data_IF_337485314292
#
_entry.id   IF_337485314292
#
_cell.length_a   1.000
_cell.length_b   1.000
_cell.length_c   1.000
_cell.angle_alpha   90.00
_cell.angle_beta   90.00
_cell.angle_gamma   90.00
#
_symmetry.space_group_name_H-M   'P 1'
#
loop_
_entity.id
_entity.type
_entity.pdbx_description
1 polymer ?
#
# COMPACT_ATOMS: atom_id res chain seq x y z
N UNK A 1 16.62 13.10 -17.43
CA UNK A 1 15.55 13.94 -17.40
C UNK A 1 15.42 14.38 -15.68
N UNK A 2 15.02 13.28 -15.26
CA UNK A 2 14.64 13.80 -13.80
C UNK A 2 16.13 14.11 -12.92
N UNK A 3 15.88 15.13 -11.95
CA UNK A 3 17.48 15.39 -11.13
C UNK A 3 16.99 14.54 -9.94
N UNK A 4 15.31 14.47 -9.38
CA UNK A 4 15.04 13.88 -8.15
C UNK A 4 14.21 12.67 -8.63
N UNK A 5 14.05 11.53 -7.86
CA UNK A 5 13.28 10.35 -7.62
C UNK A 5 12.15 10.27 -6.97
N UNK A 6 11.11 10.68 -7.00
CA UNK A 6 9.84 10.25 -6.30
C UNK A 6 9.63 8.71 -6.55
N UNK A 7 10.01 8.28 -4.80
CA UNK A 7 9.84 7.12 -4.57
C UNK A 7 8.31 6.19 -4.83
N UNK A 8 7.30 6.81 -4.19
CA UNK A 8 5.96 6.50 -3.57
C UNK A 8 4.99 7.42 -4.20
N UNK A 9 3.41 6.88 -4.17
CA UNK A 9 2.34 7.12 -4.40
C UNK A 9 1.93 8.07 -3.88
N UNK A 10 2.18 7.98 -2.27
CA UNK A 10 2.85 9.50 -1.47
C UNK A 10 3.20 10.74 -2.11
N UNK A 11 4.23 10.61 -2.67
CA UNK A 11 5.24 11.49 -3.33
C UNK A 11 4.55 12.21 -4.12
N UNK A 12 3.87 11.53 -5.52
CA UNK A 12 2.88 12.06 -5.97
C UNK A 12 1.39 12.56 -5.74
N UNK A 13 1.16 12.40 -4.76
CA UNK A 13 0.29 12.33 -3.82
C UNK A 13 0.51 14.34 -3.06
N UNK A 14 1.41 14.24 -2.72
CA UNK A 14 2.01 15.65 -2.63
C UNK A 14 2.05 16.55 -3.41
N UNK A 15 1.86 16.45 -4.59
CA UNK A 15 2.13 17.16 -5.80
C UNK A 15 1.08 17.70 -5.92
N UNK A 16 0.19 16.40 -6.44
CA UNK A 16 -1.41 16.58 -6.36
C UNK A 16 -1.79 17.79 -5.60
N UNK A 17 -1.61 17.76 -4.50
CA UNK A 17 -1.82 18.74 -3.18
C UNK A 17 -1.54 19.91 -3.43
N UNK A 18 -0.29 20.17 -4.36
CA UNK A 18 0.33 22.00 -4.77
C UNK A 18 -0.73 22.39 -5.07
N UNK A 19 -2.01 21.70 -6.63
CA UNK A 19 -2.79 22.17 -7.57
C UNK A 19 -4.12 22.31 -6.92
N UNK A 20 -4.17 21.27 -5.86
CA UNK A 20 -5.62 21.14 -5.67
C UNK A 20 -6.04 21.60 -3.97
N UNK A 21 -7.01 22.21 -3.83
CA UNK A 21 -7.86 22.21 -2.65
C UNK A 21 -9.25 21.70 -2.18
N UNK A 22 -9.11 20.80 -0.99
CA UNK A 22 -10.29 19.63 -0.77
C UNK A 22 -11.28 20.97 -0.02
N UNK A 23 -12.18 20.81 0.09
CA UNK A 23 -13.38 21.84 0.79
C UNK A 23 -13.52 21.16 2.08
N UNK A 24 -14.23 21.78 3.17
CA UNK A 24 -14.27 21.84 3.90
C UNK A 24 -15.96 21.08 4.16
N UNK A 25 -15.61 19.40 4.64
CA UNK A 25 -16.91 18.58 4.77
C UNK A 25 -17.46 18.79 6.65
N UNK A 26 -18.12 17.89 6.71
CA UNK A 26 -18.77 17.86 8.50
C UNK A 26 -18.93 16.57 8.33
N UNK A 27 -19.37 16.39 9.71
CA UNK A 27 -19.64 14.95 9.89
C UNK A 27 -21.17 14.28 9.83
N UNK A 28 -22.07 15.94 9.44
CA UNK A 28 -23.30 15.35 9.44
C UNK A 28 -23.11 15.36 7.82
N UNK A 29 -22.08 15.71 6.72
CA UNK A 29 -22.70 15.39 5.80
C UNK A 29 -21.75 14.33 5.30
N UNK A 30 -21.41 13.58 6.25
CA UNK A 30 -20.60 12.28 5.84
C UNK A 30 -21.77 11.30 5.98
N UNK A 31 -22.42 11.41 7.70
CA UNK A 31 -23.36 10.69 8.16
C UNK A 31 -24.70 10.58 7.01
N UNK A 32 -24.85 11.82 6.45
CA UNK A 32 -26.07 12.12 5.34
C UNK A 32 -25.55 10.76 4.00
N UNK A 33 -24.17 10.95 3.87
CA UNK A 33 -23.99 9.89 2.91
C UNK A 33 -24.33 8.43 3.11
N UNK A 34 -23.80 8.16 4.24
CA UNK A 34 -24.21 6.21 4.84
C UNK A 34 -25.46 6.24 5.03
N UNK A 35 -26.60 6.98 5.08
CA UNK A 35 -28.24 6.66 5.32
C UNK A 35 -28.56 6.71 3.57
N UNK A 36 -27.85 6.88 2.85
CA UNK A 36 -27.96 6.76 1.47
C UNK A 36 -28.05 5.35 1.08
N UNK A 37 -28.35 4.82 0.21
CA UNK A 37 -28.25 3.51 -0.20
C UNK A 37 -27.09 3.55 -1.46
N UNK A 38 -25.99 2.27 -1.70
CA UNK A 38 -24.58 2.69 -2.43
C UNK A 38 -25.07 1.87 -3.63
N UNK A 39 -25.50 3.16 -4.56
CA UNK A 39 -25.89 2.67 -6.06
C UNK A 39 -24.49 1.52 -6.64
N UNK A 40 -23.14 1.92 -6.23
CA UNK A 40 -22.58 1.01 -6.50
C UNK A 40 -21.82 -0.22 -6.23
N UNK A 41 -23.00 -0.81 -5.24
CA UNK A 41 -22.60 -1.70 -4.24
C UNK A 41 -21.58 -2.36 -3.60
N UNK A 42 -20.46 -1.72 -4.71
CA UNK A 42 -18.94 -2.05 -4.47
C UNK A 42 -18.21 -1.06 -2.89
N UNK A 43 -17.77 -1.80 -1.76
CA UNK A 43 -17.76 -1.13 -0.70
C UNK A 43 -15.78 -1.93 -0.14
N UNK A 44 -14.41 -0.91 0.03
CA UNK A 44 -13.81 -1.53 0.71
C UNK A 44 -13.86 -0.97 2.29
N UNK A 45 -13.02 -1.81 3.05
CA UNK A 45 -12.85 -1.43 4.34
C UNK A 45 -11.57 -1.34 4.89
N UNK A 46 -11.37 0.04 5.39
CA UNK A 46 -9.66 -0.41 5.50
C UNK A 46 -9.89 -0.08 7.44
N UNK A 47 -8.77 -1.24 8.47
CA UNK A 47 -8.89 -0.81 9.64
C UNK A 47 -7.33 -0.71 9.89
N UNK A 48 -6.89 -0.19 10.95
CA UNK A 48 -5.41 0.62 11.05
C UNK A 48 -5.87 0.38 12.93
N UNK A 49 -4.46 -0.44 12.91
CA UNK A 49 -4.09 -1.08 13.95
C UNK A 49 -2.42 -0.49 14.22
N UNK A 50 -2.90 0.84 15.23
CA UNK A 50 -1.76 1.64 15.19
C UNK A 50 -0.83 1.08 16.43
N UNK A 51 -0.32 0.18 16.45
CA UNK A 51 0.32 -0.60 17.92
C UNK A 51 1.36 -1.80 17.15
N UNK A 52 2.83 -1.84 17.80
CA UNK A 52 3.97 -2.25 17.26
C UNK A 52 4.12 -2.73 18.91
N UNK A 53 4.40 -4.19 18.76
CA UNK A 53 5.61 -4.50 20.00
C UNK A 53 7.10 -4.16 19.91
N UNK A 54 7.59 -3.86 18.70
CA UNK A 54 8.51 -3.48 18.28
C UNK A 54 8.29 -2.50 16.70
N UNK A 55 9.04 -1.83 17.54
CA UNK A 55 9.63 -0.49 16.57
C UNK A 55 10.80 -0.54 15.72
N UNK A 56 10.19 -0.31 13.78
CA UNK A 56 11.87 -0.91 12.87
C UNK A 56 11.79 0.46 12.60
N UNK A 57 13.95 0.77 12.35
CA UNK A 57 14.38 1.91 12.67
C UNK A 57 14.00 2.35 11.38
N UNK A 58 13.50 1.83 10.23
CA UNK A 58 13.09 3.20 9.46
C UNK A 58 11.79 3.71 8.74
N UNK A 59 10.84 3.31 9.64
CA UNK A 59 9.20 3.14 9.85
C UNK A 59 8.69 4.52 10.19
N UNK A 60 7.82 5.02 9.73
CA UNK A 60 7.60 6.40 10.16
C UNK A 60 5.67 6.24 9.89
N UNK A 61 5.27 5.08 10.00
CA UNK A 61 3.68 5.08 10.10
C UNK A 61 3.61 5.30 11.44
N UNK A 62 1.89 5.50 11.39
CA UNK A 62 1.27 6.11 12.45
C UNK A 62 1.39 5.41 13.78
N UNK A 63 1.70 4.77 14.38
CA UNK A 63 2.27 3.69 15.30
C UNK A 63 2.74 4.35 16.77
N UNK A 64 2.13 3.23 17.96
CA UNK A 64 2.91 3.75 19.28
C UNK A 64 3.60 2.31 19.63
N UNK A 65 4.45 2.26 20.32
CA UNK A 65 4.77 1.08 21.12
C UNK A 65 3.80 0.66 21.55
N UNK A 66 3.29 -0.57 22.05
CA UNK A 66 2.28 -1.55 22.91
C UNK A 66 2.95 -1.38 24.04
N UNK A 67 1.73 -0.86 25.20
CA UNK A 67 2.65 -0.74 26.72
C UNK A 67 1.61 -1.17 27.22
N UNK A 68 0.23 -1.35 26.60
CA UNK A 68 -0.90 -1.95 27.67
C UNK A 68 -1.45 -3.35 26.57
N UNK A 69 -2.52 -3.75 27.15
CA UNK A 69 -3.60 -4.97 26.70
C UNK A 69 -4.93 -3.94 25.45
N UNK A 70 -4.74 -4.69 24.73
CA UNK A 70 -5.50 -4.06 23.72
C UNK A 70 -7.56 -4.49 23.57
N UNK A 71 -7.37 -4.52 25.05
CA UNK A 71 -8.83 -4.87 25.03
C UNK A 71 -10.01 -3.80 24.80
N UNK A 72 -9.42 -2.78 25.31
CA UNK A 72 -9.91 -1.48 24.78
C UNK A 72 -10.95 -0.68 23.46
N UNK A 73 -9.32 -0.96 23.16
CA UNK A 73 -8.89 -1.00 21.49
C UNK A 73 -10.22 -2.13 20.46
N UNK A 74 -10.05 -3.49 20.85
CA UNK A 74 -10.47 -4.59 20.53
C UNK A 74 -12.35 -4.75 20.19
N UNK A 75 -12.52 -3.78 22.12
CA UNK A 75 -13.75 -3.32 22.08
C UNK A 75 -14.32 -1.90 21.04
N UNK A 76 -13.55 -1.16 21.15
CA UNK A 76 -13.86 0.46 20.06
C UNK A 76 -14.07 0.10 19.01
N UNK A 77 -13.08 -1.38 18.23
CA UNK A 77 -13.20 -2.03 16.96
C UNK A 77 -14.40 -2.44 16.36
N UNK A 78 -14.10 -3.04 17.82
CA UNK A 78 -16.15 -4.07 17.26
C UNK A 78 -17.51 -3.23 17.14
N UNK A 79 -16.98 -1.71 18.41
CA UNK A 79 -17.99 -1.20 18.04
C UNK A 79 -18.30 -0.05 16.96
N UNK A 80 -17.32 0.14 16.13
CA UNK A 80 -17.34 0.84 15.62
C UNK A 80 -17.83 0.49 14.03
N UNK A 81 -17.50 -1.61 13.79
CA UNK A 81 -17.70 -2.51 12.96
C UNK A 81 -19.42 -2.39 13.27
N UNK A 82 -19.92 -2.74 14.21
CA UNK A 82 -21.23 -2.31 14.62
C UNK A 82 -22.16 -0.93 13.85
N UNK A 83 -21.90 -0.23 14.37
CA UNK A 83 -21.93 1.08 14.19
C UNK A 83 -22.19 1.31 12.54
N UNK A 84 -20.98 0.54 12.16
CA UNK A 84 -21.07 1.28 10.45
C UNK A 84 -21.83 0.90 9.75
N UNK A 85 -21.70 -0.83 10.12
CA UNK A 85 -22.67 -1.94 9.67
C UNK A 85 -24.07 -1.34 9.65
N UNK A 86 -24.32 -1.12 10.74
CA UNK A 86 -25.81 -0.73 10.77
C UNK A 86 -26.56 0.46 9.53
N UNK A 87 -25.36 1.10 8.96
CA UNK A 87 -25.88 2.52 7.89
C UNK A 87 -26.62 1.31 6.62
N UNK A 88 -27.03 2.31 6.51
CA UNK A 88 -27.76 1.93 4.93
C UNK A 88 -27.04 1.58 3.57
N UNK A 89 -26.55 2.98 3.85
CA UNK A 89 -25.10 2.72 2.39
C UNK A 89 -24.29 1.36 2.93
N UNK A 90 -24.15 1.17 3.60
CA UNK A 90 -23.41 -0.45 3.95
C UNK A 90 -23.56 -1.63 4.30
N UNK A 91 -25.37 -1.76 4.46
CA UNK A 91 -26.31 -2.70 4.41
C UNK A 91 -26.18 -3.01 2.90
N UNK A 92 -26.63 -1.81 1.85
CA UNK A 92 -26.38 -2.37 0.79
C UNK A 92 -25.68 -2.27 0.06
N UNK A 93 -24.73 -2.44 0.42
CA UNK A 93 -23.12 -2.28 0.15
C UNK A 93 -22.93 -4.35 -0.32
N UNK A 94 -21.70 -4.94 -0.83
CA UNK A 94 -20.69 -5.61 -0.75
C UNK A 94 -19.48 -5.58 -0.77
N UNK A 95 -18.82 -5.92 0.41
CA UNK A 95 -17.07 -5.71 0.55
C UNK A 95 -16.86 -7.06 -0.43
N UNK A 96 -15.92 -5.94 -1.03
CA UNK A 96 -15.51 -6.73 -2.13
C UNK A 96 -13.17 -7.09 -1.68
N UNK A 97 -13.42 -5.81 -0.59
CA UNK A 97 -11.70 -5.65 -0.05
C UNK A 97 -11.94 -5.71 1.23
N UNK A 98 -11.08 -6.29 2.41
CA UNK A 98 -10.75 -5.57 3.64
C UNK A 98 -9.43 -5.73 3.86
N UNK A 99 -8.59 -4.62 4.26
CA UNK A 99 -7.15 -4.51 4.32
C UNK A 99 -7.35 -4.27 5.84
N UNK A 100 -6.39 -5.46 6.58
CA UNK A 100 -6.11 -4.99 8.31
C UNK A 100 -4.46 -4.48 8.36
N UNK A 101 -4.20 -2.88 8.49
CA UNK A 101 -2.92 -2.58 8.61
C UNK A 101 -2.72 -1.22 9.39
N UNK A 102 -1.33 -0.67 9.68
CA UNK A 102 -0.92 0.24 10.00
C UNK A 102 0.01 -0.15 10.97
N UNK A 103 0.70 -0.14 12.15
CA UNK A 103 1.53 -0.93 12.96
C UNK A 103 1.66 -2.38 12.63
N UNK A 104 1.26 -3.25 13.33
CA UNK A 104 1.23 -5.08 13.49
C UNK A 104 -0.31 -5.06 13.54
N UNK A 105 -0.90 -5.31 12.67
CA UNK A 105 -2.74 -6.00 12.87
C UNK A 105 -2.72 -7.43 13.88
N UNK A 106 -1.52 -8.16 13.19
CA UNK A 106 -1.48 -9.56 14.40
C UNK A 106 -0.93 -8.82 15.74
N UNK A 107 -0.76 -7.94 15.96
CA UNK A 107 -0.62 -7.85 17.64
C UNK A 107 -1.85 -8.20 18.76
N UNK A 108 -3.02 -7.95 18.28
CA UNK A 108 -4.09 -8.81 19.34
C UNK A 108 -3.29 -10.02 19.91
N UNK A 109 -4.18 -10.40 20.75
CA UNK A 109 -4.18 -11.74 21.38
C UNK A 109 -5.48 -12.59 20.41
N UNK A 110 -5.09 -13.74 19.89
CA UNK A 110 -6.11 -14.73 19.70
C UNK A 110 -7.67 -14.38 19.52
N UNK A 111 -7.93 -14.21 20.97
CA UNK A 111 -9.08 -14.00 21.44
C UNK A 111 -9.97 -12.61 20.86
N UNK A 112 -8.74 -12.10 21.17
CA UNK A 112 -9.28 -10.57 20.39
C UNK A 112 -9.42 -10.40 19.17
N UNK A 113 -8.53 -10.87 18.14
CA UNK A 113 -8.81 -11.37 16.67
C UNK A 113 -9.85 -11.95 16.39
N UNK A 114 -10.23 -13.10 17.00
CA UNK A 114 -11.68 -13.62 16.91
C UNK A 114 -12.34 -13.27 17.03
N UNK A 115 -12.69 -12.16 17.82
CA UNK A 115 -13.77 -11.48 18.21
C UNK A 115 -14.00 -10.46 17.21
N UNK A 116 -12.95 -9.75 16.90
CA UNK A 116 -12.76 -8.73 15.94
C UNK A 116 -13.32 -9.02 14.52
N UNK A 117 -12.51 -10.28 14.00
CA UNK A 117 -12.68 -10.63 12.87
C UNK A 117 -14.99 -11.36 12.85
N UNK A 118 -15.17 -12.20 13.80
CA UNK A 118 -16.38 -12.71 13.76
C UNK A 118 -17.27 -11.17 13.86
N UNK A 119 -17.25 -10.09 14.84
CA UNK A 119 -18.06 -9.27 14.73
C UNK A 119 -17.88 -8.40 13.11
N UNK A 120 -17.34 -8.64 12.65
CA UNK A 120 -17.23 -8.63 11.16
C UNK A 120 -17.80 -8.80 9.98
N UNK A 121 -17.35 -10.38 10.03
CA UNK A 121 -18.65 -11.27 9.51
C UNK A 121 -20.15 -11.05 9.50
N UNK A 122 -20.51 -10.85 11.07
CA UNK A 122 -21.63 -10.74 11.85
C UNK A 122 -22.46 -9.41 10.77
N UNK A 123 -22.18 -8.03 10.21
CA UNK A 123 -22.19 -7.05 9.87
C UNK A 123 -22.04 -6.57 8.76
N UNK A 124 -21.27 -7.31 7.81
CA UNK A 124 -21.20 -6.95 6.47
C UNK A 124 -21.24 -7.67 5.64
N UNK A 125 -21.81 -7.76 4.60
CA UNK A 125 -22.55 -8.54 3.53
C UNK A 125 -20.93 -8.80 2.60
N UNK A 126 -20.72 -9.63 2.10
CA UNK A 126 -19.02 -9.96 1.51
C UNK A 126 -19.26 -10.54 -0.09
N UNK A 127 -18.88 -9.45 -0.98
CA UNK A 127 -18.68 -10.07 -2.61
C UNK A 127 -18.08 -11.89 -2.23
N UNK A 128 -18.50 -12.67 -3.40
CA UNK A 128 -17.98 -14.00 -3.67
C UNK A 128 -16.52 -13.70 -3.92
N UNK A 129 -15.70 -13.11 -4.16
CA UNK A 129 -14.44 -13.10 -4.62
C UNK A 129 -13.47 -12.07 -3.78
N UNK A 130 -14.38 -11.77 -2.41
CA UNK A 130 -13.53 -10.72 -1.82
C UNK A 130 -12.02 -10.90 -1.83
N UNK A 131 -11.47 -10.06 -1.40
CA UNK A 131 -10.08 -9.98 -0.61
C UNK A 131 -10.17 -9.41 0.54
N UNK A 132 -9.37 -10.60 1.62
CA UNK A 132 -9.22 -9.76 3.07
C UNK A 132 -7.70 -9.89 3.34
N UNK A 133 -6.76 -8.99 3.58
CA UNK A 133 -5.50 -9.06 3.46
C UNK A 133 -5.49 -8.57 4.99
N UNK A 134 -4.57 -9.45 5.66
CA UNK A 134 -4.01 -8.75 6.75
C UNK A 134 -2.14 -8.75 7.19
N UNK A 135 -1.70 -7.34 7.65
CA UNK A 135 0.12 -6.74 7.49
C UNK A 135 0.15 -7.52 8.46
N UNK A 136 1.61 -8.09 8.91
CA UNK A 136 1.74 -9.06 9.85
C UNK A 136 3.26 -8.82 9.89
N UNK A 137 3.77 -9.18 11.07
CA UNK A 137 5.46 -9.89 10.97
C UNK A 137 5.42 -11.25 11.18
N UNK A 138 6.70 -11.94 11.11
CA UNK A 138 6.82 -13.19 11.78
C UNK A 138 6.77 -12.87 13.17
N UNK A 139 7.22 -12.41 14.27
CA UNK A 139 6.98 -12.40 15.40
C UNK A 139 5.25 -12.42 15.80
N UNK A 140 4.75 -11.91 15.30
CA UNK A 140 3.15 -11.85 15.71
C UNK A 140 2.62 -12.55 15.21
N UNK A 141 2.53 -13.48 13.91
CA UNK A 141 2.24 -14.53 13.64
C UNK A 141 1.78 -16.13 13.80
N UNK A 142 1.65 -16.25 14.79
CA UNK A 142 1.39 -17.74 15.51
C UNK A 142 0.22 -18.55 14.33
N UNK A 143 0.72 -19.75 14.53
CA UNK A 143 -0.55 -20.78 13.92
C UNK A 143 -1.65 -20.49 14.38
N UNK A 144 -1.82 -20.78 15.31
CA UNK A 144 -3.27 -20.65 15.82
C UNK A 144 -3.92 -19.35 15.03
N UNK A 145 -3.10 -18.51 15.59
CA UNK A 145 -3.79 -17.18 14.68
C UNK A 145 -3.87 -17.09 13.23
N UNK A 146 -2.92 -17.49 12.46
CA UNK A 146 -3.39 -18.24 11.34
C UNK A 146 -4.63 -18.95 10.91
N UNK A 147 -4.90 -20.07 11.90
CA UNK A 147 -6.28 -20.85 11.35
C UNK A 147 -7.15 -20.31 12.26
N UNK A 148 -7.45 -18.69 13.14
CA UNK A 148 -8.36 -17.95 13.24
C UNK A 148 -8.65 -16.94 11.62
N UNK A 149 -7.73 -16.37 11.46
CA UNK A 149 -7.84 -15.29 10.27
C UNK A 149 -8.28 -16.55 8.89
N UNK A 150 -7.87 -17.63 8.89
CA UNK A 150 -8.43 -18.83 8.07
C UNK A 150 -10.17 -19.20 7.79
N UNK A 151 -10.64 -19.46 9.22
CA UNK A 151 -11.68 -19.66 9.68
C UNK A 151 -12.57 -18.55 9.62
N UNK A 152 -12.03 -17.13 9.80
CA UNK A 152 -13.10 -16.11 9.39
C UNK A 152 -12.76 -15.69 7.66
N UNK A 153 -12.01 -16.21 7.38
CA UNK A 153 -11.63 -15.86 5.55
C UNK A 153 -10.28 -14.87 5.03
N UNK A 154 -9.78 -14.83 6.28
CA UNK A 154 -8.70 -14.03 5.67
C UNK A 154 -7.88 -14.86 4.44
N UNK A 155 -7.95 -14.82 3.36
CA UNK A 155 -7.22 -14.86 1.99
C UNK A 155 -5.64 -14.43 1.58
N UNK A 156 -5.33 -13.09 2.16
CA UNK A 156 -4.12 -12.96 1.85
C UNK A 156 -3.56 -11.92 2.94
N UNK A 157 -2.12 -12.72 3.47
CA UNK A 157 -1.35 -11.76 4.59
C UNK A 157 0.20 -11.16 3.17
N UNK A 158 0.43 -10.04 4.45
CA UNK A 158 1.36 -9.46 4.02
C UNK A 158 2.29 -9.23 5.43
N UNK A 159 3.67 -9.53 4.55
CA UNK A 159 4.85 -9.89 5.82
C UNK A 159 5.88 -8.96 5.63
N UNK A 160 5.71 -7.97 6.20
CA UNK A 160 6.99 -7.13 6.72
C UNK A 160 7.99 -8.13 6.93
N UNK A 161 9.13 -9.05 5.75
CA UNK A 161 10.18 -9.95 5.78
C UNK A 161 11.60 -7.99 5.75
N UNK A 162 11.49 -7.44 4.76
CA UNK A 162 12.53 -6.38 4.73
C UNK A 162 13.41 -6.30 3.82
N UNK A 163 14.08 -7.98 3.87
CA UNK A 163 15.57 -8.57 3.72
C UNK A 163 15.65 -9.78 3.74
N UNK A 164 16.10 -10.72 3.26
CA UNK A 164 16.53 -11.82 4.18
C UNK A 164 18.18 -12.06 4.63
N UNK A 165 18.63 -10.47 4.21
CA UNK A 165 20.44 -10.68 4.75
C UNK A 165 20.32 -9.93 6.18
N UNK A 166 21.48 -11.07 7.13
CA UNK A 166 21.51 -10.92 8.85
C UNK A 166 21.84 -9.49 8.80
N UNK A 167 23.01 -9.27 7.83
CA UNK A 167 23.13 -7.78 8.39
C UNK A 167 21.97 -6.44 7.72
N UNK A 168 21.68 -6.77 7.09
CA UNK A 168 20.49 -5.92 6.79
C UNK A 168 18.99 -5.90 7.55
N UNK A 169 19.07 -7.07 8.40
CA UNK A 169 17.79 -7.26 9.11
C UNK A 169 18.31 -6.34 10.62
N UNK A 170 19.51 -6.57 11.06
CA UNK A 170 19.93 -5.92 12.24
C UNK A 170 19.88 -4.74 11.77
N UNK A 171 20.26 -4.09 10.81
CA UNK A 171 20.68 -2.49 10.78
C UNK A 171 18.66 -2.01 10.80
N UNK A 172 17.99 -3.21 9.81
CA UNK A 172 16.22 -2.66 9.41
C UNK A 172 15.65 -2.40 11.63
N UNK A 173 16.69 -3.05 12.23
CA UNK A 173 16.00 -3.25 13.78
C UNK A 173 14.75 -4.47 13.64
N UNK A 174 15.10 -6.24 12.32
CA UNK A 174 14.17 -6.98 12.57
C UNK A 174 14.45 -8.04 13.30
N UNK A 175 13.73 -8.74 13.51
CA UNK A 175 13.60 -10.13 14.32
C UNK A 175 13.93 -10.97 13.70
N UNK A 176 14.64 -12.29 14.17
CA UNK A 176 15.34 -13.67 13.53
C UNK A 176 16.39 -13.38 12.51
N UNK A 177 16.97 -14.38 12.49
CA UNK A 177 17.78 -14.50 11.36
C UNK A 177 17.37 -15.01 9.79
N UNK A 178 18.49 -14.63 8.83
CA UNK A 178 17.76 -15.51 7.33
C UNK A 178 16.81 -16.87 7.64
N UNK A 179 18.19 -18.18 8.30
CA UNK A 179 17.33 -19.17 8.24
C UNK A 179 16.02 -19.65 8.97
N UNK A 180 15.88 -19.25 10.22
CA UNK A 180 14.43 -18.84 10.88
C UNK A 180 13.40 -18.27 9.86
N UNK A 181 13.97 -17.28 9.05
CA UNK A 181 12.61 -16.41 8.53
C UNK A 181 12.40 -17.54 6.83
N UNK A 182 13.39 -17.73 6.85
CA UNK A 182 12.86 -18.75 5.13
C UNK A 182 12.08 -20.06 5.78
N UNK A 183 12.97 -20.57 6.76
CA UNK A 183 11.96 -22.28 7.33
C UNK A 183 10.51 -21.58 7.60
N UNK A 184 10.07 -20.56 8.26
CA UNK A 184 9.02 -20.34 8.44
C UNK A 184 8.18 -19.56 7.84
N UNK A 185 8.64 -18.80 6.90
CA UNK A 185 7.38 -18.81 5.61
C UNK A 185 7.32 -19.87 4.69
N UNK A 186 8.27 -21.01 4.71
CA UNK A 186 7.94 -22.54 4.23
C UNK A 186 6.60 -23.09 5.15
N UNK A 187 7.06 -22.90 6.13
CA UNK A 187 5.78 -23.50 7.39
C UNK A 187 4.55 -22.73 7.07
N UNK A 188 4.53 -21.14 6.36
CA UNK A 188 3.56 -20.51 6.66
C UNK A 188 2.83 -20.86 5.20
N UNK A 189 3.43 -20.74 4.12
CA UNK A 189 2.77 -21.54 2.68
C UNK A 189 2.58 -23.00 2.97
N UNK A 190 3.01 -23.62 3.76
CA UNK A 190 2.40 -25.08 3.68
C UNK A 190 1.09 -25.14 4.43
N UNK A 191 0.44 -24.28 5.42
CA UNK A 191 -0.38 -24.12 6.42
C UNK A 191 -1.65 -22.92 5.96
N UNK A 192 -0.91 -22.29 5.16
CA UNK A 192 -2.10 -21.30 4.56
C UNK A 192 -1.92 -21.34 3.52
N UNK A 193 -3.84 -21.36 3.14
CA UNK A 193 -3.91 -21.96 1.79
C UNK A 193 -4.34 -20.44 1.02
N UNK A 194 -4.12 -19.65 1.52
CA UNK A 194 -4.49 -17.53 1.25
C UNK A 194 -3.04 -17.36 0.28
N UNK A 195 -3.53 -16.16 0.13
CA UNK A 195 -1.76 -15.51 -0.56
C UNK A 195 -0.90 -15.34 0.05
N UNK A 196 0.48 -14.86 0.18
CA UNK A 196 1.27 -14.74 0.65
C UNK A 196 2.12 -13.33 0.10
N UNK A 197 1.99 -12.51 0.30
CA UNK A 197 2.91 -10.99 -0.33
C UNK A 197 3.97 -10.74 0.93
N UNK A 198 5.39 -10.95 0.40
CA UNK A 198 6.62 -10.22 1.38
C UNK A 198 6.92 -8.73 1.00
N UNK A 199 7.21 -7.99 1.93
CA UNK A 199 7.68 -6.83 1.41
C UNK A 199 9.11 -6.47 1.86
N UNK A 200 9.67 -6.25 0.76
CA UNK A 200 11.81 -5.93 0.43
C UNK A 200 11.72 -4.52 0.60
N UNK A 201 12.54 -4.02 1.37
CA UNK A 201 13.47 -3.18 1.86
C UNK A 201 14.45 -3.09 0.73
N UNK A 202 15.00 -2.00 0.11
CA UNK A 202 16.30 -1.74 -0.82
C UNK A 202 17.19 -0.71 -0.88
N UNK A 203 18.29 -1.01 -1.26
CA UNK A 203 19.02 0.14 -0.76
C UNK A 203 19.36 1.12 0.56
N UNK A 204 19.59 -0.10 1.79
CA UNK A 204 19.91 -0.07 2.64
C UNK A 204 21.55 0.62 3.00
N UNK A 205 22.30 0.93 4.14
CA UNK A 205 23.07 1.24 4.36
C UNK A 205 24.21 0.42 3.83
N UNK A 206 24.92 -0.01 3.00
CA UNK A 206 26.29 -0.79 2.13
C UNK A 206 25.45 -2.16 1.61
N UNK A 207 24.42 -1.98 1.17
CA UNK A 207 23.82 -3.09 0.39
C UNK A 207 24.73 -3.51 -0.64
N UNK A 208 24.62 -5.10 -0.96
CA UNK A 208 25.79 -5.42 -1.53
C UNK A 208 24.68 -6.27 -2.75
N UNK A 209 25.19 -6.33 -4.16
CA UNK A 209 24.42 -6.70 -5.40
C UNK A 209 23.82 -8.27 -4.77
N UNK A 210 25.14 -9.20 -4.26
CA UNK A 210 24.46 -10.29 -3.64
C UNK A 210 23.46 -10.64 -2.77
N UNK A 211 22.78 -9.44 -1.93
CA UNK A 211 22.35 -9.27 -0.86
C UNK A 211 20.80 -8.93 -1.25
N UNK A 212 21.14 -8.13 -2.52
CA UNK A 212 19.60 -8.19 -3.29
C UNK A 212 18.81 -9.25 -3.74
N UNK A 213 20.20 -9.76 -4.90
CA UNK A 213 20.08 -11.11 -5.52
C UNK A 213 19.72 -12.40 -4.92
N UNK A 214 20.30 -12.51 -3.63
CA UNK A 214 19.53 -13.51 -2.83
C UNK A 214 17.83 -13.06 -2.07
N UNK A 215 17.76 -11.99 -1.89
CA UNK A 215 16.45 -11.36 -1.68
C UNK A 215 15.40 -12.13 -2.61
N UNK A 216 15.74 -11.44 -3.74
CA UNK A 216 15.05 -12.36 -5.11
C UNK A 216 14.96 -13.86 -5.47
N UNK A 217 16.17 -14.32 -5.01
CA UNK A 217 16.20 -15.92 -5.22
C UNK A 217 15.42 -16.54 -4.13
N UNK A 218 15.59 -16.37 -3.17
CA UNK A 218 14.58 -16.64 -1.92
C UNK A 218 13.03 -16.07 -1.99
N UNK A 219 12.71 -15.36 -2.39
CA UNK A 219 11.10 -15.09 -2.76
C UNK A 219 10.76 -15.79 -3.83
N UNK A 220 11.48 -16.14 -4.70
CA UNK A 220 11.14 -17.43 -5.47
C UNK A 220 11.13 -18.59 -5.30
N UNK A 221 12.63 -19.37 -4.54
CA UNK A 221 12.61 -20.77 -3.55
C UNK A 221 11.33 -20.67 -2.75
N UNK A 222 10.80 -19.66 -1.78
CA UNK A 222 9.79 -19.90 -1.38
C UNK A 222 8.12 -20.09 -1.61
N UNK A 223 8.45 -19.50 -2.92
CA UNK A 223 7.19 -19.74 -4.20
C UNK A 223 6.12 -18.80 -3.53
N UNK A 224 6.61 -17.34 -2.74
CA UNK A 224 5.42 -16.21 -2.28
C UNK A 224 4.91 -16.15 -3.46
N UNK A 225 3.50 -15.10 -3.26
CA UNK A 225 2.76 -15.28 -4.25
C UNK A 225 2.64 -13.64 -4.86
N UNK A 226 3.83 -12.87 -4.23
CA UNK A 226 4.04 -11.68 -4.63
C UNK A 226 5.19 -10.74 -3.64
N UNK A 227 5.50 -9.81 -4.30
CA UNK A 227 6.24 -9.07 -3.11
C UNK A 227 6.44 -7.59 -3.84
N UNK A 228 5.92 -6.58 -2.48
CA UNK A 228 6.19 -5.13 -2.18
C UNK A 228 7.91 -5.00 -2.25
N UNK A 229 7.91 -3.75 -3.29
CA UNK A 229 10.03 -3.88 -3.16
C UNK A 229 10.20 -2.63 -3.15
N UNK A 230 10.51 -1.83 -1.97
CA UNK A 230 10.53 -0.61 -1.90
C UNK A 230 12.32 0.46 -1.84
N UNK A 231 12.30 1.27 -2.13
CA UNK A 231 13.94 1.89 -1.94
C UNK A 231 13.54 2.55 -0.40
N UNK A 232 15.06 2.35 0.28
CA UNK A 232 14.46 2.56 1.66
C UNK A 232 14.51 4.53 1.65
N UNK A 233 13.43 4.86 2.09
CA UNK A 233 13.38 6.26 2.69
C UNK A 233 12.80 6.37 4.03
N UNK A 234 14.25 7.27 4.36
CA UNK A 234 14.91 8.00 5.85
C UNK A 234 13.78 8.96 6.18
N UNK A 235 12.85 8.75 6.73
CA UNK A 235 12.05 9.63 7.29
C UNK A 235 12.01 10.61 8.46
N UNK A 236 11.56 11.37 8.78
CA UNK A 236 12.58 12.73 10.19
C UNK A 236 11.58 11.83 10.96
N UNK A 237 12.53 12.02 11.94
CA UNK A 237 11.48 11.05 13.88
C UNK A 237 12.07 9.60 13.66
N UNK A 238 12.38 8.81 12.61
CA UNK A 238 12.43 7.50 12.29
C UNK A 238 13.64 7.38 13.32
N UNK A 239 13.98 6.32 13.85
CA UNK A 239 15.92 5.57 14.77
C UNK A 239 16.86 6.07 13.63
N UNK A 240 16.56 5.81 12.56
CA UNK A 240 17.67 5.74 11.25
C UNK A 240 17.50 7.04 10.96
N UNK A 241 17.30 8.20 11.11
CA UNK A 241 17.10 9.36 11.11
C UNK A 241 17.81 9.89 12.03
N UNK A 242 17.74 9.91 13.40
CA UNK A 242 18.26 10.31 14.60
C UNK A 242 19.48 10.00 14.41
N UNK A 243 19.92 8.30 13.62
CA UNK A 243 21.45 7.54 14.17
C UNK A 243 22.05 8.81 13.37
N UNK A 244 21.12 8.91 11.73
CA UNK A 244 21.96 9.50 10.27
C UNK A 244 22.42 11.08 10.98
N UNK A 245 21.52 12.07 12.10
CA UNK A 245 22.07 13.44 12.20
C UNK A 245 23.44 13.39 13.01
N UNK A 246 23.39 12.33 13.82
CA UNK A 246 24.47 12.08 14.78
C UNK A 246 26.23 11.76 13.76
N UNK A 247 25.84 10.96 12.65
CA UNK A 247 26.80 10.45 11.82
C UNK A 247 26.21 10.17 10.36
N UNK A 248 26.75 11.26 9.67
CA UNK A 248 25.60 11.49 7.69
C UNK A 248 26.20 9.96 7.12
N UNK A 249 27.50 9.75 7.93
CA UNK A 249 27.88 8.20 7.31
C UNK A 249 27.42 6.96 7.17
N UNK A 250 26.68 7.00 8.00
CA UNK A 250 26.00 5.69 8.51
C UNK A 250 25.14 5.74 6.94
N UNK A 251 24.67 6.55 6.43
CA UNK A 251 23.97 6.52 4.88
C UNK A 251 24.02 7.73 4.27
N UNK A 252 24.57 7.47 2.56
CA UNK A 252 24.92 8.87 1.74
C UNK A 252 23.52 8.01 1.06
N UNK A 253 22.59 8.39 0.51
CA UNK A 253 21.73 8.17 -0.36
C UNK A 253 22.68 8.45 -1.88
N UNK A 254 22.45 7.42 -3.03
CA UNK A 254 23.12 7.03 -4.30
C UNK A 254 21.88 7.37 -5.40
N UNK A 255 22.10 7.70 -6.08
CA UNK A 255 20.32 7.90 -7.18
C UNK A 255 20.77 6.24 -8.10
N UNK A 256 22.20 6.59 -8.26
CA UNK A 256 22.61 5.56 -9.50
C UNK A 256 22.74 3.92 -8.49
N UNK A 257 22.70 4.13 -7.50
CA UNK A 257 23.04 2.76 -6.48
C UNK A 257 21.56 2.37 -6.47
N UNK A 258 20.62 3.34 -6.25
CA UNK A 258 19.20 3.49 -5.70
C UNK A 258 19.05 2.26 -7.20
N UNK A 259 19.05 3.11 -8.49
CA UNK A 259 18.60 2.15 -9.55
C UNK A 259 19.00 0.82 -9.78
N UNK A 260 20.69 0.80 -9.39
CA UNK A 260 21.48 -0.46 -9.97
C UNK A 260 20.81 -1.41 -8.64
N UNK A 261 20.59 -1.18 -7.86
CA UNK A 261 19.95 -2.40 -6.88
C UNK A 261 18.29 -2.88 -7.22
N UNK A 262 17.53 -1.59 -7.86
CA UNK A 262 16.11 -1.85 -8.48
C UNK A 262 16.22 -2.94 -9.48
N UNK A 263 17.13 -2.47 -10.73
CA UNK A 263 17.15 -3.62 -11.54
C UNK A 263 17.73 -4.61 -11.76
N UNK A 264 18.50 -5.00 -10.53
CA UNK A 264 18.90 -6.18 -10.05
C UNK A 264 17.49 -7.21 -9.93
N UNK A 265 16.94 -6.63 -8.38
CA UNK A 265 16.16 -7.24 -7.93
C UNK A 265 15.06 -7.77 -9.07
N UNK A 266 14.43 -6.04 -9.85
CA UNK A 266 13.48 -6.80 -10.63
C UNK A 266 13.46 -7.84 -11.97
N UNK A 267 15.05 -7.71 -12.45
CA UNK A 267 15.34 -8.61 -13.27
C UNK A 267 15.61 -9.57 -13.10
N UNK A 268 16.38 -10.13 -11.44
CA UNK A 268 16.11 -11.46 -11.28
C UNK A 268 14.51 -11.94 -10.78
N UNK A 269 13.61 -11.18 -10.57
CA UNK A 269 12.81 -11.67 -10.48
C UNK A 269 11.79 -11.88 -11.35
N UNK A 270 11.76 -11.26 -12.37
CA UNK A 270 11.20 -11.54 -13.90
C UNK A 270 12.04 -12.66 -14.40
N UNK A 271 13.19 -13.06 -14.16
CA UNK A 271 13.34 -14.43 -14.62
C UNK A 271 12.93 -15.55 -13.91
N UNK A 272 12.74 -15.23 -12.84
CA UNK A 272 11.51 -16.57 -11.84
C UNK A 272 10.08 -16.22 -12.14
N UNK A 273 9.68 -15.55 -13.52
CA UNK A 273 8.32 -15.58 -13.55
C UNK A 273 7.52 -14.70 -12.76
N UNK A 274 7.92 -14.14 -12.09
CA UNK A 274 7.28 -12.88 -11.53
C UNK A 274 6.90 -11.58 -12.65
N UNK A 275 5.82 -11.11 -12.78
CA UNK A 275 5.15 -10.34 -13.49
C UNK A 275 5.20 -8.41 -12.70
N UNK A 276 5.49 -7.46 -13.22
CA UNK A 276 4.98 -6.59 -12.58
C UNK A 276 3.29 -6.37 -12.30
N UNK A 277 3.23 -6.06 -10.73
CA UNK A 277 1.45 -5.37 -10.49
C UNK A 277 1.24 -4.32 -10.47
N UNK A 278 2.34 -3.64 -9.86
CA UNK A 278 1.92 -1.78 -9.63
C UNK A 278 3.91 -1.77 -9.82
N UNK A 279 3.90 0.05 -9.93
CA UNK A 279 5.09 0.50 -9.85
C UNK A 279 6.29 -0.28 -8.73
N UNK A 280 5.64 -0.73 -7.85
CA UNK A 280 6.71 -1.40 -6.70
C UNK A 280 5.88 -2.32 -5.92
N UNK A 281 5.60 -3.49 -6.84
CA UNK A 281 4.92 -4.63 -6.77
C UNK A 281 5.51 -5.53 -7.75
N UNK A 282 5.57 -6.84 -7.22
CA UNK A 282 5.64 -7.95 -8.28
C UNK A 282 4.81 -8.94 -8.08
N UNK A 283 4.46 -10.36 -8.64
CA UNK A 283 3.39 -11.06 -8.39
C UNK A 283 3.93 -12.10 -9.25
N UNK A 284 3.45 -12.89 -9.09
CA UNK A 284 3.53 -14.67 -9.63
C UNK A 284 2.40 -14.79 -10.82
N UNK A 285 1.38 -13.89 -11.17
CA UNK A 285 0.53 -13.75 -11.22
C UNK A 285 -0.94 -14.60 -10.65
N UNK A 286 -0.97 -15.06 -9.52
CA UNK A 286 -1.44 -15.31 -8.82
C UNK A 286 -2.84 -14.10 -7.94
N UNK A 287 -1.39 -13.38 -6.88
CA UNK A 287 -2.01 -12.11 -6.66
C UNK A 287 -2.28 -10.65 -7.19
N UNK A 288 -3.67 -10.27 -7.39
CA UNK A 288 -3.98 -9.35 -8.28
C UNK A 288 -4.57 -8.06 -7.46
N UNK A 289 -4.06 -8.11 -6.33
CA UNK A 289 -3.88 -7.16 -5.22
C UNK A 289 -5.13 -6.14 -5.25
N UNK A 290 -6.40 -6.61 -4.70
CA UNK A 290 -7.35 -5.99 -5.07
C UNK A 290 -7.52 -4.18 -4.10
N UNK A 291 -7.29 -4.86 -2.94
CA UNK A 291 -6.90 -2.88 -2.49
C UNK A 291 -5.60 -1.85 -2.95
N UNK A 292 -4.90 -2.57 -3.59
CA UNK A 292 -4.76 -1.29 -4.21
C UNK A 292 -5.07 -0.81 -5.26
N UNK A 293 -5.64 -1.49 -6.23
CA UNK A 293 -6.87 -1.92 -7.53
C UNK A 293 -7.62 -0.67 -6.69
N UNK A 294 -8.47 -1.30 -5.78
CA UNK A 294 -9.58 -0.47 -5.04
C UNK A 294 -9.07 1.38 -5.02
N UNK A 295 -7.70 1.51 -4.43
CA UNK A 295 -7.48 2.62 -3.69
C UNK A 295 -7.03 3.64 -5.21
N UNK A 296 -6.44 2.82 -6.47
CA UNK A 296 -5.98 3.95 -7.29
C UNK A 296 -7.55 4.41 -8.19
N UNK A 297 -8.49 3.77 -8.14
CA UNK A 297 -9.69 3.49 -8.73
C UNK A 297 -11.17 4.55 -7.90
N UNK A 298 -10.43 4.93 -6.84
CA UNK A 298 -10.55 5.78 -5.74
C UNK A 298 -12.31 5.21 -5.31
N UNK A 299 -12.24 4.22 -5.37
CA UNK A 299 -13.43 3.33 -5.37
C UNK A 299 -13.83 3.52 -3.23
N UNK A 300 -15.12 3.44 -2.82
CA UNK A 300 -15.30 3.30 -1.60
C UNK A 300 -14.44 2.80 -0.66
N UNK A 301 -13.96 3.43 0.26
CA UNK A 301 -12.86 3.04 1.12
C UNK A 301 -13.72 3.52 2.56
N UNK A 302 -14.58 2.80 3.26
CA UNK A 302 -14.60 2.89 4.85
C UNK A 302 -13.43 2.71 5.81
N UNK A 303 -12.78 3.95 6.27
CA UNK A 303 -11.73 3.88 7.48
C UNK A 303 -12.50 3.53 8.69
N UNK A 304 -11.39 1.97 9.31
CA UNK A 304 -11.93 2.42 10.97
C UNK A 304 -10.62 2.33 11.75
N UNK A 305 -10.50 2.20 13.31
CA UNK A 305 -9.61 2.38 13.84
C UNK A 305 -9.00 3.80 13.98
N UNK A 306 -8.20 4.29 14.78
CA UNK A 306 -7.02 5.11 15.32
C UNK A 306 -6.04 5.35 13.92
N UNK A 307 -6.28 6.45 13.22
CA UNK A 307 -4.61 6.71 12.36
C UNK A 307 -5.34 5.66 10.87
N UNK A 308 -6.91 5.98 10.60
CA UNK A 308 -7.10 5.39 9.42
C UNK A 308 -7.85 6.37 8.52
N UNK A 309 -7.46 6.33 7.45
CA UNK A 309 -8.06 7.24 6.34
C UNK A 309 -8.53 6.47 5.28
N UNK A 310 -9.70 7.17 4.40
CA UNK A 310 -10.58 6.71 3.70
C UNK A 310 -11.75 7.70 2.68
N UNK A 311 -12.55 7.35 2.26
CA UNK A 311 -13.71 8.17 1.55
C UNK A 311 -14.90 7.38 1.33
N UNK A 312 -16.12 7.89 1.36
CA UNK A 312 -17.49 7.56 0.87
C UNK A 312 -17.61 8.55 -0.18
N UNK A 313 -17.94 8.29 -1.86
CA UNK A 313 -18.01 8.80 -2.80
C UNK A 313 -16.85 10.21 -2.62
N UNK A 314 -17.10 11.70 -2.92
CA UNK A 314 -16.36 12.75 -2.94
C UNK A 314 -16.23 13.30 -1.34
N UNK A 315 -16.00 12.65 0.07
CA UNK A 315 -16.28 12.68 1.40
C UNK A 315 -15.31 12.14 1.86
N UNK A 316 -13.97 12.75 1.92
CA UNK A 316 -12.64 11.87 2.73
C UNK A 316 -12.94 12.17 4.29
N UNK A 317 -12.62 10.94 5.13
CA UNK A 317 -12.07 11.03 6.56
C UNK A 317 -10.97 10.86 6.96
N UNK A 318 -10.71 10.88 8.03
CA UNK A 318 -9.48 10.51 9.09
C UNK A 318 -9.71 10.69 10.05
N UNK A 319 -9.56 8.85 11.04
CA UNK A 319 -10.11 9.03 12.09
C UNK A 319 -8.30 9.51 13.16
N UNK A 320 -8.32 10.66 13.74
CA UNK A 320 -7.21 11.43 14.29
C UNK A 320 -7.18 10.37 15.69
N UNK A 321 -8.19 10.27 16.44
CA UNK A 321 -8.38 9.61 17.72
C UNK A 321 -9.97 8.49 17.52
N UNK A 322 -10.17 8.11 18.70
CA UNK A 322 -11.16 7.24 19.18
C UNK A 322 -12.51 8.20 18.68
N UNK A 323 -12.58 9.57 18.93
CA UNK A 323 -13.23 10.66 19.40
C UNK A 323 -13.36 11.96 18.62
N UNK A 324 -12.44 11.79 17.84
CA UNK A 324 -12.01 12.79 16.43
C UNK A 324 -11.97 12.30 15.01
N UNK A 325 -12.42 12.73 14.42
CA UNK A 325 -12.31 12.51 12.91
C UNK A 325 -12.23 13.71 12.34
N UNK A 326 -11.36 14.17 10.94
CA UNK A 326 -11.19 15.44 10.28
C UNK A 326 -12.40 14.77 9.13
N UNK A 327 -12.78 15.79 8.30
CA UNK A 327 -13.67 15.26 7.08
C UNK A 327 -13.08 16.15 6.24
N UNK A 328 -13.10 16.12 4.67
CA UNK A 328 -12.80 16.93 3.72
C UNK A 328 -13.87 16.43 2.74
N UNK A 329 -14.43 17.34 1.61
CA UNK A 329 -15.00 16.88 0.58
C UNK A 329 -13.49 17.57 -0.75
N UNK A 330 -13.73 16.32 -1.79
CA UNK A 330 -12.53 16.39 -2.78
C UNK A 330 -13.05 17.29 -3.86
N UNK A 331 -12.53 17.77 -4.15
CA UNK A 331 -12.84 18.99 -5.63
C UNK A 331 -12.44 17.79 -6.63
N UNK A 332 -13.44 18.62 -7.64
CA UNK A 332 -12.92 17.78 -8.98
C UNK A 332 -11.79 17.72 -9.74
N UNK A 333 -11.24 18.74 -9.38
CA UNK A 333 -9.44 18.56 -10.03
C UNK A 333 -8.77 17.70 -9.10
N UNK A 334 -8.78 17.75 -7.64
CA UNK A 334 -8.25 16.20 -7.04
C UNK A 334 -8.98 15.29 -7.45
N UNK A 335 -10.42 14.69 -7.70
CA UNK A 335 -10.54 13.67 -8.45
C UNK A 335 -10.05 13.53 -9.31
N UNK A 336 -9.86 14.32 -10.52
CA UNK A 336 -9.08 14.11 -11.89
C UNK A 336 -7.75 13.78 -11.67
N UNK A 337 -7.02 14.51 -11.43
CA UNK A 337 -5.84 14.09 -11.07
C UNK A 337 -5.25 12.93 -10.05
N UNK A 338 -6.13 12.47 -9.18
CA UNK A 338 -5.85 11.39 -8.51
C UNK A 338 -6.19 9.96 -9.28
N UNK A 339 -7.24 10.45 -10.47
CA UNK A 339 -7.54 9.42 -11.31
C UNK A 339 -6.28 8.89 -12.19
N UNK A 340 -5.92 9.93 -12.98
CA UNK A 340 -4.83 10.29 -14.08
C UNK A 340 -3.55 9.54 -13.38
N UNK A 341 -2.98 10.04 -11.96
CA UNK A 341 -1.80 8.78 -10.97
C UNK A 341 -2.27 7.16 -10.75
N UNK A 342 -3.21 7.37 -10.58
CA UNK A 342 -3.90 5.76 -9.66
C UNK A 342 -3.50 4.99 -11.53
N UNK A 343 -4.32 5.28 -12.49
CA UNK A 343 -3.92 4.79 -14.14
C UNK A 343 -2.59 4.30 -14.56
N UNK A 344 -2.02 5.60 -14.14
CA UNK A 344 -0.24 5.18 -13.89
C UNK A 344 0.40 4.44 -13.20
N UNK A 345 -0.23 3.89 -12.18
CA UNK A 345 0.93 3.11 -11.33
C UNK A 345 0.88 1.68 -11.88
N UNK A 346 -0.02 1.06 -12.84
CA UNK A 346 0.12 -0.19 -13.10
C UNK A 346 1.43 -0.71 -14.24
N UNK A 347 1.59 -1.71 -14.56
CA UNK A 347 2.75 -1.86 -15.65
C UNK A 347 2.40 -1.29 -17.04
N UNK A 348 1.00 -1.04 -17.22
CA UNK A 348 0.65 -0.54 -18.26
C UNK A 348 -0.68 -0.04 -18.26
N UNK A 349 -0.89 1.45 -18.84
CA UNK A 349 -1.58 2.49 -18.35
C UNK A 349 -2.80 3.06 -20.00
N UNK A 350 -3.93 3.00 -20.06
CA UNK A 350 -4.88 2.97 -21.49
C UNK A 350 -5.18 4.71 -21.76
N UNK A 351 -4.29 4.87 -22.62
CA UNK A 351 -4.16 6.31 -22.51
C UNK A 351 -5.95 7.02 -23.21
N UNK A 352 -6.77 6.37 -23.61
CA UNK A 352 -8.44 6.58 -24.09
C UNK A 352 -9.02 6.85 -22.48
N UNK A 353 -8.46 6.48 -21.55
CA UNK A 353 -8.79 6.37 -19.71
C UNK A 353 -8.28 7.41 -19.51
N UNK A 354 -6.44 7.92 -19.54
CA UNK A 354 -6.68 9.18 -19.23
C UNK A 354 -7.54 10.19 -19.55
N UNK A 355 -7.77 10.34 -21.46
CA UNK A 355 -8.37 11.48 -21.54
C UNK A 355 -9.85 11.34 -21.43
N UNK A 356 -10.21 10.64 -20.91
CA UNK A 356 -11.72 11.13 -19.92
C UNK A 356 -11.74 11.90 -18.66
N UNK A 357 -10.61 12.68 -18.41
CA UNK A 357 -10.30 13.30 -17.50
C UNK A 357 -9.66 14.71 -17.49
N UNK A 358 -9.60 15.09 -18.75
CA UNK A 358 -8.93 16.10 -19.33
C UNK A 358 -9.55 16.91 -20.05
N UNK A 359 -9.52 18.10 -20.74
CA UNK A 359 -10.03 18.21 -22.14
C UNK A 359 -9.02 17.84 -23.27
N UNK A 360 -9.28 18.16 -24.29
CA UNK A 360 -8.15 17.90 -25.84
C UNK A 360 -7.00 18.89 -25.67
N UNK A 361 -7.34 20.10 -25.31
CA UNK A 361 -5.79 20.37 -25.16
C UNK A 361 -4.39 20.18 -24.24
N UNK A 362 -5.24 19.84 -23.26
CA UNK A 362 -4.59 19.23 -22.11
C UNK A 362 -4.10 17.57 -22.45
N UNK A 363 -4.76 17.00 -23.15
CA UNK A 363 -4.59 15.65 -23.43
C UNK A 363 -3.41 15.62 -24.68
N UNK A 364 -3.47 16.79 -25.19
CA UNK A 364 -2.54 16.44 -26.78
C UNK A 364 -0.71 17.09 -25.80
N UNK A 365 -1.47 18.18 -24.69
CA UNK A 365 0.19 17.85 -23.98
C UNK A 365 0.43 16.98 -23.26
N UNK A 366 -0.10 16.03 -22.77
CA UNK A 366 0.30 14.50 -22.43
C UNK A 366 0.68 13.39 -23.25
N UNK A 367 -0.32 14.00 -23.92
CA UNK A 367 0.33 12.72 -25.24
C UNK A 367 1.69 13.15 -25.92
N UNK A 368 2.21 13.91 -25.79
CA UNK A 368 3.37 14.78 -26.60
C UNK A 368 4.48 14.66 -25.40
N UNK A 369 4.19 14.86 -23.89
CA UNK A 369 4.96 14.60 -22.72
C UNK A 369 5.33 13.37 -22.47
N UNK A 370 3.94 12.17 -23.25
CA UNK A 370 4.46 10.83 -23.08
C UNK A 370 5.19 10.39 -24.15
N UNK A 371 5.44 11.07 -25.59
CA UNK A 371 6.27 10.47 -26.59
C UNK A 371 7.79 11.01 -26.37
N UNK A 372 7.50 12.16 -25.61
CA UNK A 372 9.04 12.11 -25.27
C UNK A 372 9.82 11.58 -23.85
N UNK A 373 8.95 10.71 -23.36
CA UNK A 373 9.12 9.86 -22.55
C UNK A 373 9.61 8.36 -23.55
N UNK A 374 8.62 7.84 -24.33
CA UNK A 374 8.84 7.11 -25.46
C UNK A 374 10.21 7.08 -25.96
N UNK A 375 10.53 8.43 -26.67
CA UNK A 375 12.12 8.70 -27.35
C UNK A 375 13.04 8.60 -26.06
N UNK A 376 12.77 8.66 -24.95
CA UNK A 376 13.92 8.53 -23.82
C UNK A 376 14.27 6.93 -23.09
N UNK A 377 13.42 6.03 -23.67
CA UNK A 377 12.95 4.87 -22.78
C UNK A 377 12.19 4.34 -21.69
N UNK A 378 11.56 5.50 -21.40
CA UNK A 378 11.02 5.01 -20.33
C UNK A 378 9.58 4.06 -20.55
N UNK A 379 8.66 4.46 -21.33
CA UNK A 379 7.51 3.62 -21.73
C UNK A 379 7.87 3.05 -23.38
N UNK A 380 7.21 2.63 -23.63
CA UNK A 380 6.51 2.35 -24.99
C UNK A 380 4.84 2.58 -25.35
N UNK A 381 4.56 3.21 -26.72
CA UNK A 381 3.52 2.94 -27.03
C UNK A 381 2.84 2.12 -27.81
N UNK A 382 2.20 1.50 -27.77
CA UNK A 382 1.39 0.29 -28.50
C UNK A 382 -0.01 0.55 -28.07
N UNK A 383 -0.91 0.63 -28.97
CA UNK A 383 -2.81 -0.07 -29.64
C UNK A 383 -3.44 1.16 -28.29
N UNK A 384 -2.85 2.42 -28.29
CA UNK A 384 -3.31 3.00 -27.16
C UNK A 384 -3.20 2.51 -25.85
N UNK A 385 -2.46 1.75 -25.01
CA UNK A 385 -1.04 1.95 -24.05
C UNK A 385 -0.01 2.67 -23.76
N UNK A 386 0.24 2.86 -22.94
CA UNK A 386 1.44 2.92 -22.49
C UNK A 386 2.17 2.24 -21.66
N UNK A 387 3.25 1.16 -22.25
CA UNK A 387 3.68 0.10 -21.23
C UNK A 387 5.32 0.52 -20.78
N UNK A 388 4.99 0.43 -19.43
CA UNK A 388 6.56 0.93 -18.92
C UNK A 388 7.87 -0.05 -19.11
N UNK A 389 8.84 0.73 -19.64
CA UNK A 389 10.35 0.13 -19.52
C UNK A 389 11.13 -0.11 -18.38
N UNK A 390 11.82 -1.32 -18.19
CA UNK A 390 13.13 -1.38 -17.15
C UNK A 390 13.24 -0.01 -16.49
N UNK A 391 13.60 1.27 -17.35
CA UNK A 391 13.80 2.56 -16.51
C UNK A 391 12.64 3.11 -16.58
N UNK A 392 11.57 2.95 -16.82
CA UNK A 392 10.30 3.64 -16.77
C UNK A 392 9.90 3.18 -15.60
N UNK A 393 9.73 2.09 -14.83
CA UNK A 393 9.21 1.08 -13.80
C UNK A 393 10.23 2.03 -12.72
N UNK A 394 11.50 2.00 -12.74
CA UNK A 394 12.52 2.84 -11.82
C UNK A 394 12.02 4.40 -11.72
N UNK A 395 11.85 4.64 -12.80
CA UNK A 395 10.77 6.27 -13.03
C UNK A 395 10.05 6.85 -12.50
N UNK A 396 8.74 5.36 -12.34
CA UNK A 396 7.44 5.65 -12.35
C UNK A 396 7.09 6.71 -12.04
N UNK A 397 6.96 6.76 -10.62
CA UNK A 397 6.52 7.65 -9.78
C UNK A 397 6.60 9.25 -10.54
N UNK A 398 8.27 9.50 -10.77
CA UNK A 398 8.56 10.82 -11.33
C UNK A 398 8.01 10.93 -12.69
N UNK A 399 7.64 10.13 -13.72
CA UNK A 399 6.83 10.38 -14.60
C UNK A 399 5.21 10.38 -14.80
N UNK A 400 4.63 9.79 -13.59
CA UNK A 400 3.47 10.10 -12.67
C UNK A 400 3.41 11.74 -12.80
N UNK A 401 4.28 11.86 -11.78
CA UNK A 401 4.22 13.24 -10.91
C UNK A 401 4.59 14.42 -11.69
N UNK A 402 5.53 14.09 -12.95
CA UNK A 402 5.64 14.92 -14.48
C UNK A 402 4.34 15.70 -14.91
N UNK A 403 3.63 14.35 -15.15
CA UNK A 403 2.45 14.58 -15.77
C UNK A 403 1.59 15.30 -14.74
N UNK A 404 1.18 14.87 -13.91
CA UNK A 404 0.27 15.24 -13.09
C UNK A 404 0.88 17.35 -13.15
N UNK A 405 2.03 17.39 -12.52
CA UNK A 405 2.95 18.42 -13.00
C UNK A 405 2.33 19.54 -14.15
N UNK A 406 2.43 18.72 -15.30
CA UNK A 406 2.00 19.05 -16.26
C UNK A 406 0.44 19.89 -16.68
N UNK A 407 -0.12 19.20 -15.63
CA UNK A 407 -1.83 19.32 -15.95
C UNK A 407 -1.87 20.97 -15.25
N UNK A 408 -1.70 20.13 -14.24
CA UNK A 408 -1.48 21.54 -13.19
C UNK A 408 -1.18 22.87 -13.30
N UNK A 409 -0.20 22.81 -13.95
CA UNK A 409 0.42 24.41 -14.64
C UNK A 409 -0.52 25.12 -15.78
N UNK A 410 -1.43 24.15 -16.39
CA UNK A 410 -2.27 24.25 -17.77
C UNK A 410 -3.55 24.56 -17.08
N UNK A 411 -4.04 24.31 -15.93
CA UNK A 411 -5.29 24.47 -15.69
C UNK A 411 -5.32 26.34 -14.56
#
# INVERSE_FOLDING_TARGET
MFKIRYKSHHDVGNVISKFTKNFKASKEDFISLLEEVNVSKQLALYFHTPYCDKICSFCNMNRKQLDNDLEEYTKYICDEIKKYGAYKFCKTSEVDVVFFGGGTPTIFKKEQLEKILKTLRENFIFSKDYEMTFETTLHNLSFEKLEIMEKYGVNRISVGIQTFSNRGRKLLNRTYDKNYVVERLKEIKKRFSGLICIDIIYNYAGQTDEEILEDARLLSEIKVDSASFYSLMIHDGSDISKEREKDKSIYTYSLKRDEELHNLFYEACIENSYELLELTKLSNGKDKYKYIRNNNSLKNLLPIGVGAGGHIQDIGIYNMNQQVSFYSRTSELNYKLSMISGLMQFEKFNLLEIQKYCDEKIYREIFKRLKEFENKGYIKIENNFAIYQLKGIFWGNSLVADIIELIGRNL
#
